data_IF_435917006985
#
_entry.id   IF_435917006985
#
_cell.length_a   1.000
_cell.length_b   1.000
_cell.length_c   1.000
_cell.angle_alpha   90.00
_cell.angle_beta   90.00
_cell.angle_gamma   90.00
#
_symmetry.space_group_name_H-M   'P 1'
#
loop_
_entity.id
_entity.type
_entity.pdbx_description
1 polymer ?
#
# COMPACT_ATOMS: atom_id res chain seq x y z
N UNK A 1 -16.77 -10.98 -24.14
CA UNK A 1 -16.06 -9.59 -23.43
C UNK A 1 -16.31 -8.47 -23.49
N UNK A 2 -16.40 -8.03 -22.23
CA UNK A 2 -17.16 -6.70 -22.06
C UNK A 2 -16.17 -5.81 -23.10
N UNK A 3 -16.47 -4.33 -22.80
CA UNK A 3 -15.76 -3.35 -23.54
C UNK A 3 -15.15 -3.08 -22.53
N UNK A 4 -15.20 -2.92 -21.17
CA UNK A 4 -14.16 -2.73 -20.38
C UNK A 4 -13.12 -3.53 -19.97
N UNK A 5 -13.42 -5.02 -20.09
CA UNK A 5 -12.31 -6.26 -19.84
C UNK A 5 -11.56 -5.90 -21.11
N UNK A 6 -11.83 -5.86 -22.14
CA UNK A 6 -11.03 -5.49 -23.50
C UNK A 6 -10.29 -4.44 -23.53
N UNK A 7 -10.81 -3.14 -23.20
CA UNK A 7 -9.30 -1.90 -22.79
C UNK A 7 -8.48 -2.05 -21.24
N UNK A 8 -9.13 -2.51 -20.50
CA UNK A 8 -8.17 -2.79 -19.30
C UNK A 8 -7.22 -3.94 -19.92
N UNK A 9 -7.19 -5.18 -20.54
CA UNK A 9 -6.40 -6.21 -21.24
C UNK A 9 -5.31 -5.48 -22.37
N UNK A 10 -6.11 -4.81 -23.14
CA UNK A 10 -5.24 -3.42 -24.17
C UNK A 10 -4.04 -2.67 -23.09
N UNK A 11 -4.63 -1.97 -22.20
CA UNK A 11 -3.79 -1.33 -21.30
C UNK A 11 -3.02 -2.04 -20.59
N UNK A 12 -3.08 -3.06 -19.87
CA UNK A 12 -2.33 -3.81 -19.51
C UNK A 12 -0.78 -4.49 -20.14
N UNK A 13 -1.34 -4.74 -21.57
CA UNK A 13 -0.23 -5.24 -22.58
C UNK A 13 1.02 -4.03 -23.15
N UNK A 14 0.30 -2.74 -23.04
CA UNK A 14 0.86 -1.34 -22.92
C UNK A 14 1.79 -1.17 -21.71
N UNK A 15 1.14 -1.26 -21.11
CA UNK A 15 2.28 -0.69 -19.67
C UNK A 15 3.21 -2.11 -19.46
N UNK A 16 3.11 -3.42 -19.85
CA UNK A 16 4.12 -3.96 -19.85
C UNK A 16 5.45 -3.65 -20.23
N UNK A 17 4.89 -3.04 -21.25
CA UNK A 17 6.22 -2.55 -22.64
C UNK A 17 6.84 -1.63 -21.97
N UNK A 18 5.91 -0.62 -21.39
CA UNK A 18 6.18 1.25 -21.12
C UNK A 18 6.33 1.17 -19.84
N UNK A 19 6.42 0.58 -18.76
CA UNK A 19 6.55 0.97 -17.62
C UNK A 19 7.47 1.61 -16.84
N UNK A 20 7.56 2.23 -16.23
CA UNK A 20 9.14 2.83 -15.92
C UNK A 20 9.63 2.28 -14.67
N UNK A 21 10.70 1.48 -15.12
CA UNK A 21 11.47 0.54 -13.90
C UNK A 21 10.87 0.44 -12.37
N UNK A 22 10.58 2.23 -11.68
CA UNK A 22 10.30 2.11 -10.66
C UNK A 22 9.14 1.91 -10.54
N UNK A 23 7.98 1.38 -11.53
CA UNK A 23 6.47 0.98 -11.22
C UNK A 23 6.19 -0.43 -11.70
N UNK A 24 5.21 -1.20 -10.91
CA UNK A 24 5.12 -2.30 -11.41
C UNK A 24 3.65 -2.58 -11.22
N UNK A 25 2.73 -2.84 -11.66
CA UNK A 25 1.70 -3.08 -11.88
C UNK A 25 1.09 -4.68 -12.60
N UNK A 26 -0.21 -4.56 -11.95
CA UNK A 26 -0.97 -5.99 -12.64
C UNK A 26 -2.44 -6.73 -11.58
N UNK A 27 -3.04 -7.70 -12.45
CA UNK A 27 -4.31 -7.78 -12.02
C UNK A 27 -3.88 -8.73 -11.12
N UNK A 28 -4.83 -9.22 -10.29
CA UNK A 28 -4.96 -9.91 -9.02
C UNK A 28 -5.46 -11.04 -9.73
N UNK A 29 -5.12 -12.62 -8.72
CA UNK A 29 -5.54 -13.92 -9.29
C UNK A 29 -7.31 -14.24 -9.48
N UNK A 30 -6.83 -14.46 -10.91
CA UNK A 30 -8.47 -14.34 -11.22
C UNK A 30 -9.36 -13.42 -11.18
N UNK A 31 -9.41 -11.99 -11.28
CA UNK A 31 -9.89 -10.56 -11.12
C UNK A 31 -9.12 -9.85 -12.10
N UNK A 32 -9.51 -9.26 -13.24
CA UNK A 32 -9.22 -8.73 -14.39
C UNK A 32 -9.30 -7.37 -13.65
N UNK A 33 -10.57 -6.74 -12.81
CA UNK A 33 -10.73 -5.51 -12.08
C UNK A 33 -10.06 -5.23 -10.76
N UNK A 34 -9.48 -6.01 -10.62
CA UNK A 34 -8.61 -5.60 -9.15
C UNK A 34 -7.10 -6.04 -9.30
N UNK A 35 -6.15 -4.91 -9.16
CA UNK A 35 -5.03 -4.83 -9.84
C UNK A 35 -3.89 -4.57 -8.49
N UNK A 36 -2.51 -4.72 -8.53
CA UNK A 36 -1.72 -4.78 -6.88
C UNK A 36 -0.92 -3.75 -7.78
N UNK A 37 -0.65 -2.52 -7.69
CA UNK A 37 0.73 -1.93 -8.10
C UNK A 37 1.77 -1.98 -7.12
N UNK A 38 3.27 -1.25 -7.12
CA UNK A 38 3.77 -1.13 -6.58
C UNK A 38 4.93 -0.12 -6.99
N UNK A 39 5.00 1.10 -6.23
CA UNK A 39 5.96 2.48 -6.76
C UNK A 39 7.29 2.08 -5.37
N UNK A 40 8.30 2.28 -6.41
CA UNK A 40 9.30 2.26 -5.66
C UNK A 40 9.96 3.77 -5.38
N UNK A 41 9.88 3.97 -3.80
CA UNK A 41 9.78 5.69 -3.55
C UNK A 41 11.23 6.68 -4.83
N UNK A 42 10.73 7.65 -5.17
CA UNK A 42 11.81 8.60 -5.73
C UNK A 42 13.12 8.35 -4.98
N UNK A 43 14.19 8.57 -5.63
CA UNK A 43 15.53 8.88 -5.06
C UNK A 43 15.40 10.70 -4.66
N UNK A 44 16.66 11.08 -3.75
CA UNK A 44 16.22 12.65 -3.21
C UNK A 44 15.05 13.05 -2.50
N UNK A 45 14.24 11.99 -2.39
CA UNK A 45 13.07 11.85 -1.49
C UNK A 45 12.87 12.02 -0.15
N UNK A 46 12.43 12.00 0.80
CA UNK A 46 11.95 11.11 2.33
C UNK A 46 11.49 9.74 1.84
N UNK A 47 10.94 9.32 0.66
CA UNK A 47 10.21 8.08 0.32
C UNK A 47 11.56 7.51 -0.66
N UNK A 48 12.73 7.56 -0.60
CA UNK A 48 13.41 6.89 -1.53
C UNK A 48 13.95 5.61 -0.86
N UNK A 49 14.02 4.72 -1.43
CA UNK A 49 14.22 3.17 -1.27
C UNK A 49 12.48 2.35 -0.52
N UNK A 50 11.80 3.17 -0.10
CA UNK A 50 10.54 2.69 0.37
C UNK A 50 9.84 1.65 -0.93
N UNK A 51 9.09 0.68 -0.89
CA UNK A 51 8.14 0.03 -1.24
C UNK A 51 6.67 0.09 -1.14
N UNK A 52 5.66 1.01 -1.81
CA UNK A 52 4.83 1.63 -1.75
C UNK A 52 3.61 0.54 -2.72
N UNK A 53 2.91 0.03 -1.94
CA UNK A 53 1.95 -1.11 -2.35
C UNK A 53 0.49 -0.27 -2.50
N UNK A 54 -0.01 -0.47 -3.79
CA UNK A 54 -1.46 0.05 -3.86
C UNK A 54 -2.48 -0.71 -4.22
N UNK A 55 -3.42 -1.03 -3.63
CA UNK A 55 -4.90 -1.66 -4.84
C UNK A 55 -5.22 -0.99 -5.41
N UNK A 56 -5.58 -1.39 -6.48
CA UNK A 56 -6.41 -0.80 -7.68
C UNK A 56 -7.73 -1.28 -8.50
N UNK A 57 -8.87 -0.86 -7.98
CA UNK A 57 -10.20 -1.28 -8.47
C UNK A 57 -10.99 -0.52 -9.55
N UNK A 58 -10.81 -1.26 -10.96
CA UNK A 58 -11.71 -0.81 -11.46
C UNK A 58 -13.14 -1.07 -11.58
N UNK A 59 -13.97 -0.04 -11.94
CA UNK A 59 -15.12 -0.12 -11.87
C UNK A 59 -15.74 -0.99 -13.58
N UNK A 60 -17.31 -1.69 -13.53
CA UNK A 60 -17.56 -2.26 -14.90
C UNK A 60 -18.28 -0.92 -15.87
N UNK A 61 -18.10 0.47 -15.46
CA UNK A 61 -18.13 1.72 -16.20
C UNK A 61 -17.05 2.03 -16.65
N UNK A 62 -15.52 1.55 -16.65
CA UNK A 62 -14.38 1.77 -16.56
C UNK A 62 -14.61 1.90 -18.87
N UNK A 63 -13.98 3.15 -19.54
CA UNK A 63 -13.18 3.80 -18.73
C UNK A 63 -13.91 5.20 -18.77
N UNK A 64 -14.91 5.15 -18.38
CA UNK A 64 -16.04 6.56 -18.26
C UNK A 64 -16.18 6.96 -16.34
N UNK A 65 -16.00 6.18 -15.75
CA UNK A 65 -15.28 6.27 -14.37
C UNK A 65 -13.78 6.06 -14.38
N UNK A 66 -13.17 6.53 -13.24
CA UNK A 66 -11.68 6.54 -13.03
C UNK A 66 -11.75 5.22 -12.16
N UNK A 67 -10.52 4.58 -12.13
CA UNK A 67 -10.41 3.23 -10.97
C UNK A 67 -9.55 3.55 -9.34
N UNK A 68 -10.50 3.03 -8.55
CA UNK A 68 -10.29 3.49 -7.29
C UNK A 68 -8.87 3.06 -6.83
N UNK A 69 -8.27 3.77 -6.69
CA UNK A 69 -6.62 3.37 -6.44
C UNK A 69 -6.81 4.08 -4.83
N UNK A 70 -6.22 2.66 -4.17
CA UNK A 70 -6.17 3.25 -3.26
C UNK A 70 -4.30 2.62 -2.11
N UNK A 71 -3.66 3.42 -1.48
CA UNK A 71 -2.57 3.29 -0.57
C UNK A 71 -2.50 2.50 0.56
N UNK A 72 -1.78 0.70 0.13
CA UNK A 72 -1.54 0.25 1.19
C UNK A 72 -0.70 0.10 2.35
N UNK A 73 0.30 0.67 1.74
CA UNK A 73 1.31 1.20 2.73
C UNK A 73 1.43 2.41 3.46
N UNK A 74 1.25 2.41 4.73
CA UNK A 74 1.16 3.22 5.89
C UNK A 74 1.77 4.68 5.55
N UNK A 75 1.84 6.02 5.06
CA UNK A 75 2.07 6.94 5.35
C UNK A 75 1.87 8.83 5.37
N UNK A 76 2.88 9.08 5.71
CA UNK A 76 2.96 10.55 6.48
C UNK A 76 2.73 11.45 4.73
N UNK A 77 1.60 11.69 3.95
CA UNK A 77 1.91 12.63 2.49
C UNK A 77 0.41 13.41 3.34
N UNK A 78 0.93 14.55 2.47
CA UNK A 78 -0.49 15.69 2.52
C UNK A 78 -1.46 15.54 1.48
N UNK A 79 -1.29 14.68 0.53
CA UNK A 79 -2.77 13.82 -0.92
C UNK A 79 -2.80 12.62 -0.36
N UNK A 80 -2.33 11.83 0.39
CA UNK A 80 -3.03 10.24 1.26
C UNK A 80 -3.27 10.50 2.76
N UNK A 81 -4.53 10.07 2.54
CA UNK A 81 -5.19 9.87 4.01
C UNK A 81 -4.70 9.11 5.01
N UNK A 82 -4.64 9.04 5.96
CA UNK A 82 -4.78 7.78 6.80
C UNK A 82 -5.05 6.13 6.83
N UNK A 83 -6.26 5.98 5.98
CA UNK A 83 -6.68 5.03 5.54
C UNK A 83 -6.58 4.45 4.01
N UNK A 84 -4.83 5.34 3.85
CA UNK A 84 -4.85 5.03 2.20
C UNK A 84 -5.48 5.75 1.19
N UNK A 85 -6.73 6.38 1.37
CA UNK A 85 -7.64 7.56 0.08
C UNK A 85 -6.34 8.45 -0.21
N UNK A 86 -5.62 8.12 -1.74
CA UNK A 86 -4.98 9.14 -2.79
C UNK A 86 -6.43 10.05 -2.92
N UNK A 87 -6.12 11.43 -3.11
CA UNK A 87 -6.79 12.89 -3.57
C UNK A 87 -5.69 13.58 -4.24
N UNK A 88 -6.36 13.41 -5.82
CA UNK A 88 -5.82 13.50 -6.81
C UNK A 88 -6.35 14.29 -8.36
N UNK A 89 -6.16 15.10 -8.79
CA UNK A 89 -7.70 15.36 -9.92
C UNK A 89 -7.31 14.14 -10.53
N UNK A 90 -6.65 13.95 -11.05
CA UNK A 90 -6.80 12.95 -12.47
C UNK A 90 -8.10 11.36 -12.16
N UNK A 91 -8.24 11.03 -10.35
CA UNK A 91 -9.05 10.05 -10.26
C UNK A 91 -10.37 11.08 -9.98
N UNK A 92 -10.14 12.43 -9.87
CA UNK A 92 -11.77 12.83 -9.27
C UNK A 92 -12.13 13.54 -10.81
N UNK A 93 -12.37 14.98 -10.37
CA UNK A 93 -13.10 15.80 -11.55
C UNK A 93 -12.43 16.11 -12.93
N UNK A 94 -10.86 15.79 -12.67
CA UNK A 94 -10.26 15.41 -13.78
C UNK A 94 -9.81 14.50 -14.80
N UNK A 95 -11.13 13.29 -14.35
CA UNK A 95 -10.43 12.21 -14.84
C UNK A 95 -10.81 12.37 -16.64
N UNK A 96 -10.01 11.70 -17.45
CA UNK A 96 -10.46 11.72 -18.66
C UNK A 96 -10.40 10.28 -19.07
N UNK A 97 -11.48 9.43 -20.15
CA UNK A 97 -11.55 7.79 -19.79
C UNK A 97 -9.83 7.80 -21.53
N UNK A 98 -9.23 8.83 -21.52
CA UNK A 98 -7.89 8.17 -22.43
C UNK A 98 -6.47 8.37 -21.08
N UNK A 99 -6.94 8.33 -19.93
CA UNK A 99 -6.03 7.65 -18.79
C UNK A 99 -6.02 6.60 -18.21
N UNK A 100 -4.64 6.18 -19.02
CA UNK A 100 -4.23 4.99 -18.69
C UNK A 100 -3.97 4.69 -17.49
N UNK A 101 -3.47 3.31 -17.02
CA UNK A 101 -2.82 2.75 -15.81
C UNK A 101 -1.60 3.05 -15.50
N UNK A 102 -0.68 3.62 -16.12
CA UNK A 102 0.95 3.98 -16.38
C UNK A 102 0.56 5.81 -16.02
N UNK A 103 -0.90 6.52 -16.77
CA UNK A 103 -0.77 7.81 -16.19
C UNK A 103 -0.54 7.94 -14.79
N UNK A 104 -1.82 7.32 -14.18
CA UNK A 104 -2.54 7.20 -12.90
C UNK A 104 -1.45 7.36 -12.34
N UNK A 105 -0.38 5.97 -12.28
CA UNK A 105 0.84 5.58 -11.14
C UNK A 105 1.60 6.41 -11.49
N UNK A 106 2.13 7.19 -12.90
CA UNK A 106 2.74 8.24 -12.93
C UNK A 106 2.73 9.40 -12.08
N UNK A 107 0.91 9.55 -11.92
CA UNK A 107 0.79 10.71 -11.35
C UNK A 107 0.85 10.75 -10.02
N UNK A 108 0.92 9.40 -9.24
CA UNK A 108 0.54 9.06 -7.76
C UNK A 108 2.24 9.28 -7.81
N UNK A 109 2.86 8.57 -8.47
CA UNK A 109 4.72 9.36 -8.46
C UNK A 109 5.03 10.31 -8.03
N UNK A 110 4.68 11.22 -8.95
CA UNK A 110 4.87 12.50 -8.99
C UNK A 110 4.50 13.23 -8.04
N UNK A 111 3.17 13.25 -6.81
CA UNK A 111 2.88 13.66 -5.90
C UNK A 111 4.03 13.58 -4.66
N UNK A 112 4.56 12.05 -4.86
CA UNK A 112 6.02 12.07 -3.49
C UNK A 112 6.87 13.05 -3.48
N UNK A 113 7.29 13.23 -4.89
CA UNK A 113 8.32 14.22 -5.24
C UNK A 113 7.79 15.80 -4.74
N UNK A 114 6.61 16.46 -5.61
CA UNK A 114 6.49 17.40 -5.16
C UNK A 114 4.59 17.21 -5.45
N UNK A 115 4.56 17.31 -3.80
CA UNK A 115 2.99 17.57 -3.17
C UNK A 115 2.59 18.41 -3.83
N UNK A 116 1.02 18.24 -3.99
CA UNK A 116 -0.51 18.92 -4.23
C UNK A 116 -0.81 19.35 -2.89
N UNK A 117 -0.81 21.31 -2.78
CA UNK A 117 -0.98 21.66 -1.69
C UNK A 117 -1.93 22.72 -1.56
N UNK A 118 -2.90 22.93 -2.63
CA UNK A 118 -3.86 23.44 -2.38
C UNK A 118 -5.12 22.71 -1.92
N UNK A 119 -5.50 21.29 -2.11
CA UNK A 119 -6.38 20.96 -0.97
C UNK A 119 -5.82 19.55 -0.90
N UNK A 120 -5.14 19.40 0.62
CA UNK A 120 -4.60 18.48 0.89
C UNK A 120 -5.32 17.38 2.11
N UNK A 121 -5.84 16.10 1.79
CA UNK A 121 -6.57 15.47 2.34
C UNK A 121 -6.01 14.99 3.59
N UNK A 122 -4.32 15.45 4.34
CA UNK A 122 -4.18 15.10 5.40
C UNK A 122 -2.94 16.63 5.37
N UNK A 123 -4.06 17.85 6.65
CA UNK A 123 -4.18 18.99 6.49
C UNK A 123 -2.48 18.89 7.38
N UNK A 124 -2.97 17.70 8.48
CA UNK A 124 -1.09 17.48 9.63
C UNK A 124 -0.12 17.85 8.88
N UNK A 125 -0.19 16.56 7.59
CA UNK A 125 1.19 16.49 7.12
C UNK A 125 1.56 17.67 5.86
N UNK A 126 0.95 18.50 5.38
CA UNK A 126 0.90 19.33 4.49
C UNK A 126 1.24 20.88 5.48
N UNK A 127 0.94 20.85 6.34
CA UNK A 127 1.36 21.98 7.38
C UNK A 127 2.62 21.91 8.29
N UNK A 128 2.74 20.94 8.15
CA UNK A 128 3.89 20.01 8.76
C UNK A 128 5.13 20.11 7.66
N UNK A 129 5.00 20.00 6.44
CA UNK A 129 5.49 20.42 5.36
C UNK A 129 6.15 21.44 4.71
N UNK A 130 4.81 22.75 5.24
CA UNK A 130 5.29 24.10 4.97
C UNK A 130 6.08 24.53 6.25
N UNK A 131 5.88 23.98 7.61
CA UNK A 131 6.17 25.30 8.43
C UNK A 131 7.72 24.95 8.56
N UNK A 132 7.51 23.16 8.78
CA UNK A 132 8.76 22.78 9.43
C UNK A 132 9.49 21.48 8.10
N UNK A 133 10.35 21.71 6.96
CA UNK A 133 10.62 20.38 6.42
C UNK A 133 11.60 19.98 6.24
N UNK A 134 12.21 19.85 7.39
CA UNK A 134 12.95 18.66 8.15
C UNK A 134 12.63 17.87 8.94
N UNK A 135 11.25 18.40 10.00
CA UNK A 135 10.36 17.66 10.93
C UNK A 135 9.57 17.00 9.91
N UNK A 136 9.04 17.21 8.63
CA UNK A 136 8.49 16.50 7.53
C UNK A 136 9.32 15.30 7.03
N UNK A 137 10.64 15.76 6.41
CA UNK A 137 11.19 14.75 6.31
C UNK A 137 11.53 13.33 7.11
N UNK A 138 12.10 13.99 8.60
CA UNK A 138 12.48 12.95 9.54
C UNK A 138 11.40 12.14 9.55
N UNK A 139 9.70 12.69 9.90
CA UNK A 139 8.67 11.59 10.04
C UNK A 139 8.78 11.00 9.14
N UNK A 140 8.51 11.42 7.47
CA UNK A 140 8.25 10.47 6.61
C UNK A 140 9.01 9.28 6.39
N UNK A 141 10.38 9.61 6.58
CA UNK A 141 11.83 8.53 6.58
C UNK A 141 11.30 7.40 7.55
N UNK A 142 11.44 7.88 9.05
CA UNK A 142 10.57 6.82 9.78
C UNK A 142 9.45 6.13 9.66
N UNK A 143 8.34 6.35 8.64
CA UNK A 143 7.06 5.69 8.02
C UNK A 143 7.77 5.13 7.35
N UNK A 144 9.02 5.57 6.05
CA UNK A 144 9.26 4.76 4.72
C UNK A 144 9.77 3.48 5.93
N UNK A 145 10.82 3.57 6.40
CA UNK A 145 11.41 2.70 7.42
C UNK A 145 10.67 1.64 7.84
N UNK A 146 9.75 2.00 8.23
CA UNK A 146 8.54 0.88 9.51
C UNK A 146 7.43 0.49 8.05
N UNK A 147 7.01 0.69 7.72
CA UNK A 147 5.99 0.17 6.74
C UNK A 147 6.10 0.04 5.23
N UNK A 148 7.25 0.60 4.49
CA UNK A 148 7.55 0.75 3.29
C UNK A 148 8.66 -0.56 2.27
N UNK A 149 8.17 -1.88 3.59
CA UNK A 149 9.96 -2.97 3.38
C UNK A 149 8.89 -3.92 2.53
N UNK A 150 8.10 -3.75 1.83
CA UNK A 150 7.94 -4.51 0.62
C UNK A 150 6.87 -5.82 0.97
N UNK A 151 6.45 -5.83 2.54
CA UNK A 151 6.06 -7.00 2.84
C UNK A 151 4.11 -6.28 3.06
N UNK A 152 3.24 -7.21 2.49
CA UNK A 152 1.65 -6.66 2.33
C UNK A 152 1.64 -6.89 4.09
N UNK A 153 1.47 -5.84 4.33
CA UNK A 153 0.96 -5.68 6.54
C UNK A 153 -0.15 -6.28 6.05
N UNK A 154 -0.47 -7.63 6.18
CA UNK A 154 -1.84 -7.83 6.49
C UNK A 154 -2.03 -8.21 8.20
N UNK A 155 -2.45 -7.22 9.20
CA UNK A 155 -2.41 -6.88 10.04
C UNK A 155 -1.28 -6.42 10.72
N UNK A 156 -1.63 -5.18 11.44
CA UNK A 156 -0.61 -4.67 12.64
C UNK A 156 -1.66 -3.75 13.38
N UNK A 157 -1.73 -4.04 14.76
CA UNK A 157 -2.31 -3.22 16.23
C UNK A 157 -2.80 -1.95 15.94
N UNK A 158 -3.62 -1.22 16.14
CA UNK A 158 -4.05 -0.13 16.45
C UNK A 158 -3.39 0.82 17.36
N UNK A 159 -2.46 0.10 18.52
CA UNK A 159 -2.57 1.00 19.53
C UNK A 159 -0.60 1.85 19.65
N UNK A 160 -0.21 1.83 18.40
CA UNK A 160 1.36 2.50 18.42
C UNK A 160 0.92 3.64 17.88
N UNK A 161 0.06 4.60 17.67
CA UNK A 161 -0.15 5.97 17.30
C UNK A 161 0.51 6.80 17.57
N UNK A 162 1.26 7.70 17.14
CA UNK A 162 2.18 8.94 17.50
C UNK A 162 3.56 8.79 17.98
N UNK A 163 4.59 9.84 17.67
CA UNK A 163 5.68 9.79 18.31
C UNK A 163 5.34 10.58 18.56
N UNK A 164 5.36 11.08 20.41
CA UNK A 164 5.24 12.38 21.03
C UNK A 164 6.29 13.11 20.81
N UNK A 165 6.14 14.01 19.56
CA UNK A 165 6.79 15.39 19.35
C UNK A 165 5.91 16.06 18.79
N UNK A 166 4.86 16.27 19.18
CA UNK A 166 4.06 17.55 19.10
C UNK A 166 3.17 17.83 19.78
N UNK A 167 3.68 18.33 21.53
CA UNK A 167 3.15 18.97 22.54
C UNK A 167 2.83 20.28 21.71
N UNK A 168 1.76 20.86 21.25
CA UNK A 168 1.69 22.24 21.56
C UNK A 168 0.56 22.32 22.45
N UNK A 169 0.85 23.40 23.56
CA UNK A 169 -0.24 23.31 24.75
C UNK A 169 -1.74 23.77 24.02
N UNK A 170 -3.02 23.57 24.14
CA UNK A 170 -4.20 23.85 23.94
C UNK A 170 -5.39 22.99 24.49
N UNK A 171 -5.50 23.30 25.70
CA UNK A 171 -6.47 23.53 26.46
C UNK A 171 -7.53 22.34 26.16
N UNK A 172 -7.97 21.21 27.76
CA UNK A 172 -9.19 20.90 28.10
C UNK A 172 -10.38 20.39 26.56
N UNK A 173 -10.90 19.60 26.71
CA UNK A 173 -11.86 19.13 27.49
C UNK A 173 -12.51 17.38 27.57
N UNK A 174 -13.28 17.13 28.13
CA UNK A 174 -13.38 15.54 28.80
C UNK A 174 -14.36 14.77 27.59
N UNK A 175 -13.88 13.53 27.52
CA UNK A 175 -14.52 12.44 27.52
C UNK A 175 -13.80 10.94 28.25
N UNK A 176 -15.08 10.78 29.13
CA UNK A 176 -15.48 9.52 29.61
C UNK A 176 -14.86 8.04 29.38
N UNK A 177 -13.89 7.48 30.95
CA UNK A 177 -14.35 5.98 31.02
C UNK A 177 -14.85 5.16 30.53
N UNK A 178 -14.01 3.74 30.27
CA UNK A 178 -14.10 2.83 30.77
C UNK A 178 -13.24 1.48 29.80
N UNK A 179 -12.20 0.85 31.01
CA UNK A 179 -11.69 -0.37 29.78
C UNK A 179 -12.16 -1.91 31.52
N UNK A 180 -11.85 -2.80 31.02
CA UNK A 180 -11.62 -3.59 30.08
C UNK A 180 -12.15 -4.93 30.94
N UNK A 181 -12.42 -6.26 30.20
CA UNK A 181 -11.80 -7.69 30.22
C UNK A 181 -12.44 -8.56 28.78
N UNK A 182 -11.48 -9.46 28.96
CA UNK A 182 -11.21 -10.71 27.62
C UNK A 182 -12.46 -11.63 28.20
N UNK A 183 -12.18 -12.94 27.24
CA UNK A 183 -11.84 -14.31 27.55
C UNK A 183 -12.12 -15.16 25.96
N UNK A 184 -10.63 -16.03 26.25
CA UNK A 184 -10.01 -17.06 25.51
C UNK A 184 -11.34 -17.95 24.86
N UNK A 185 -10.97 -18.77 23.86
CA UNK A 185 -10.24 -19.84 23.51
C UNK A 185 -10.15 -20.92 22.32
N UNK A 186 -9.04 -20.90 22.04
CA UNK A 186 -8.92 -22.76 21.49
C UNK A 186 -9.18 -22.84 19.78
N UNK A 187 -8.59 -23.46 18.75
CA UNK A 187 -7.20 -24.30 18.64
C UNK A 187 -7.21 -24.55 16.98
N UNK A 188 -6.33 -24.58 16.15
CA UNK A 188 -5.25 -26.14 16.25
C UNK A 188 -4.42 -25.54 15.17
N UNK A 189 -3.09 -26.33 15.32
CA UNK A 189 -1.95 -26.47 14.45
C UNK A 189 -2.10 -26.93 13.10
N UNK A 190 -1.00 -27.09 12.33
CA UNK A 190 0.22 -27.31 12.37
C UNK A 190 1.15 -26.94 11.54
N UNK A 191 2.43 -26.34 12.12
CA UNK A 191 3.64 -25.99 11.00
C UNK A 191 4.31 -27.41 10.42
N UNK A 192 3.48 -28.79 10.75
CA UNK A 192 4.13 -29.98 9.61
C UNK A 192 3.46 -29.95 8.55
N UNK A 193 2.19 -29.65 8.13
CA UNK A 193 2.01 -29.31 6.87
C UNK A 193 2.42 -28.26 5.75
N UNK A 194 3.03 -27.47 6.15
CA UNK A 194 3.93 -26.72 5.88
C UNK A 194 5.25 -27.36 5.32
N UNK A 195 5.85 -27.99 6.18
CA UNK A 195 7.05 -28.34 5.50
C UNK A 195 6.87 -29.87 5.19
N UNK A 196 6.08 -30.49 4.63
CA UNK A 196 5.71 -31.54 3.80
C UNK A 196 5.39 -30.96 2.86
N UNK A 197 5.38 -29.82 2.53
CA UNK A 197 5.10 -28.67 0.80
C UNK A 197 6.29 -28.22 0.57
N UNK A 198 7.62 -28.19 1.26
CA UNK A 198 8.11 -27.38 0.89
C UNK A 198 9.63 -28.19 0.31
N UNK A 199 9.57 -29.40 1.05
CA UNK A 199 10.10 -30.98 0.56
C UNK A 199 10.07 -31.39 -0.67
N UNK A 200 8.99 -31.75 -0.89
CA UNK A 200 8.33 -32.13 -2.35
C UNK A 200 8.68 -30.95 -3.34
N UNK A 201 8.84 -29.75 -3.50
CA UNK A 201 9.33 -28.51 -4.04
C UNK A 201 10.63 -29.09 -4.81
N UNK A 202 11.47 -29.21 -3.78
CA UNK A 202 12.81 -29.27 -4.11
C UNK A 202 13.73 -30.81 -4.51
N UNK A 203 12.91 -31.51 -4.82
CA UNK A 203 13.64 -32.86 -5.34
C UNK A 203 13.75 -33.69 -4.30
N UNK A 204 14.43 -33.64 -3.39
CA UNK A 204 15.28 -34.21 -2.24
C UNK A 204 14.32 -35.92 -1.70
N UNK A 205 14.25 -36.36 -2.51
CA UNK A 205 12.99 -37.76 -2.13
C UNK A 205 13.83 -39.04 -1.23
N UNK A 206 15.27 -38.78 -1.29
CA UNK A 206 15.81 -39.53 -0.91
C UNK A 206 16.11 -39.49 0.41
N UNK A 207 16.17 -38.39 1.10
CA UNK A 207 16.83 -37.86 2.42
C UNK A 207 15.34 -38.04 3.58
N UNK A 208 14.26 -38.25 2.87
CA UNK A 208 12.84 -38.42 4.08
C UNK A 208 12.88 -40.00 4.69
N UNK A 209 13.45 -40.71 3.57
CA UNK A 209 13.14 -42.54 4.22
C UNK A 209 14.15 -42.68 5.20
N UNK A 210 16.22 -42.08 5.33
CA UNK A 210 16.81 -42.32 6.61
C UNK A 210 16.03 -41.42 7.46
N UNK A 211 15.66 -40.61 7.88
CA UNK A 211 15.00 -39.53 8.68
C UNK A 211 13.54 -40.24 9.22
N UNK A 212 13.05 -40.63 8.71
CA UNK A 212 11.80 -41.40 9.11
C UNK A 212 12.18 -43.39 10.03
N UNK A 213 13.10 -43.58 9.66
CA UNK A 213 14.40 -44.72 10.16
C UNK A 213 14.82 -44.39 11.74
N UNK A 214 15.77 -43.34 11.29
CA UNK A 214 15.89 -42.89 12.87
C UNK A 214 15.28 -42.33 13.86
N UNK A 215 13.74 -41.97 13.95
CA UNK A 215 13.01 -41.62 14.88
C UNK A 215 11.74 -42.50 15.50
N UNK A 216 11.90 -43.79 15.34
CA UNK A 216 11.81 -45.11 15.56
C UNK A 216 12.43 -45.65 16.85
#
# INVERSE_FOLDING_TARGET
MSTAVRLIMKEWKAFEYNAPDYIFAGPMKNDIFHWHAIIIGPPDTPFADGIFNLDIIYSYEHPFKPPKCTMKTKMFHPNISSTGKISISILEDDWRPVFTIEKILLSISSILDTPIMDHPINRKAARCFRENRNTYNSIVRKYTSKYANGSSTDSDNEQDLLPEMLHTDTDSENEQDLPPEILHTETNNSLFDFLCFILIFLGILDLILDFYTFFK
#
